data_IF_624019563735
#
_entry.id   IF_624019563735
#
_cell.length_a   1.000
_cell.length_b   1.000
_cell.length_c   1.000
_cell.angle_alpha   90.00
_cell.angle_beta   90.00
_cell.angle_gamma   90.00
#
_symmetry.space_group_name_H-M   'P 1'
#
loop_
_entity.id
_entity.type
_entity.pdbx_description
1 polymer ?
#
# COMPACT_ATOMS: atom_id res chain seq x y z
N UNK A 1 -6.67 -32.89 11.64
CA UNK A 1 -6.22 -31.65 11.48
C UNK A 1 -6.74 -30.53 12.12
N UNK A 2 -7.42 -30.39 13.35
CA UNK A 2 -8.19 -29.31 13.52
C UNK A 2 -7.32 -28.54 14.89
N UNK A 3 -6.17 -29.88 15.24
CA UNK A 3 -5.21 -28.90 16.56
C UNK A 3 -4.42 -27.83 16.04
N UNK A 4 -3.77 -27.64 15.28
CA UNK A 4 -3.35 -26.42 14.45
C UNK A 4 -3.57 -25.16 14.53
N UNK A 5 -4.85 -25.42 14.28
CA UNK A 5 -5.58 -23.98 13.94
C UNK A 5 -6.03 -23.36 15.47
N UNK A 6 -6.64 -24.18 16.38
CA UNK A 6 -6.58 -23.66 17.89
C UNK A 6 -5.08 -23.53 18.37
N UNK A 7 -4.13 -23.83 18.29
CA UNK A 7 -2.72 -23.14 18.73
C UNK A 7 -2.53 -21.69 17.85
N UNK A 8 -2.89 -21.17 16.68
CA UNK A 8 -2.52 -20.52 16.10
C UNK A 8 -3.44 -19.29 16.84
N UNK A 9 -4.72 -19.17 16.95
CA UNK A 9 -5.33 -18.89 17.98
C UNK A 9 -4.87 -18.38 18.81
N UNK A 10 -4.49 -18.99 19.53
CA UNK A 10 -4.28 -19.22 20.79
C UNK A 10 -3.33 -18.56 21.04
N UNK A 11 -1.95 -18.89 20.64
CA UNK A 11 -0.73 -18.05 20.42
C UNK A 11 -0.78 -16.76 20.45
N UNK A 12 -1.96 -16.37 19.14
CA UNK A 12 -2.06 -14.45 19.04
C UNK A 12 -2.64 -13.76 20.64
N UNK A 13 -3.45 -14.65 20.88
CA UNK A 13 -4.21 -13.94 22.60
C UNK A 13 -2.45 -14.16 23.17
N UNK A 14 -1.63 -15.06 23.36
CA UNK A 14 -1.11 -14.80 24.81
C UNK A 14 0.10 -13.62 23.94
N UNK A 15 0.14 -13.22 22.45
CA UNK A 15 1.32 -11.80 22.49
C UNK A 15 -0.08 -10.28 22.81
N UNK A 16 -1.16 -10.74 22.67
CA UNK A 16 -1.67 -9.40 23.33
C UNK A 16 -1.51 -9.42 24.38
N UNK A 17 -1.15 -10.43 25.51
CA UNK A 17 -1.47 -10.02 26.88
C UNK A 17 -0.08 -9.77 27.31
N UNK A 18 1.11 -10.32 26.13
CA UNK A 18 2.52 -9.42 26.62
C UNK A 18 2.99 -8.06 26.54
N UNK A 19 2.06 -7.34 25.90
CA UNK A 19 2.20 -5.92 25.99
C UNK A 19 1.82 -5.23 26.63
N UNK A 20 1.44 -5.38 28.52
CA UNK A 20 0.99 -4.56 29.38
C UNK A 20 2.21 -4.19 29.83
N UNK A 21 3.04 -3.51 29.77
CA UNK A 21 4.08 -3.14 30.86
C UNK A 21 4.90 -1.62 30.59
N UNK A 22 4.43 -1.17 31.14
CA UNK A 22 5.00 0.38 30.93
C UNK A 22 5.12 1.86 29.83
N UNK A 23 4.00 2.41 30.06
CA UNK A 23 4.14 4.03 29.21
C UNK A 23 3.69 4.49 30.52
N UNK A 24 5.02 5.22 31.20
CA UNK A 24 4.48 6.65 32.14
C UNK A 24 4.71 7.94 31.16
N UNK A 25 3.86 8.37 31.42
CA UNK A 25 3.38 9.78 30.46
C UNK A 25 3.88 10.78 31.63
N UNK A 26 5.25 11.81 31.13
CA UNK A 26 4.86 12.58 31.94
C UNK A 26 4.69 13.98 30.88
N UNK A 27 3.28 14.66 31.65
CA UNK A 27 2.90 15.81 30.92
C UNK A 27 3.92 16.71 31.59
N UNK A 28 4.37 17.52 30.91
CA UNK A 28 4.69 19.37 31.61
C UNK A 28 4.10 20.19 30.12
N UNK A 29 2.73 21.18 31.08
CA UNK A 29 2.95 22.46 30.51
C UNK A 29 4.15 23.40 31.00
N UNK A 30 3.98 24.22 30.40
CA UNK A 30 4.40 25.63 30.61
C UNK A 30 3.97 26.36 29.48
N UNK A 31 3.14 27.62 30.08
CA UNK A 31 2.56 28.68 29.68
C UNK A 31 3.94 30.14 29.65
N UNK A 32 3.29 31.39 28.82
CA UNK A 32 3.76 32.32 29.60
C UNK A 32 5.36 33.36 29.17
N UNK A 33 5.96 34.12 28.66
CA UNK A 33 5.08 35.47 28.08
C UNK A 33 5.94 36.46 27.63
N UNK A 34 5.67 36.81 26.61
CA UNK A 34 6.10 38.59 26.09
C UNK A 34 7.21 39.29 26.54
N UNK A 35 8.46 40.29 25.95
CA UNK A 35 7.72 40.93 24.13
C UNK A 35 9.29 41.34 23.95
N UNK A 36 9.48 43.21 23.29
CA UNK A 36 9.82 43.02 22.24
C UNK A 36 11.45 43.38 21.90
N UNK A 37 11.44 43.94 20.73
CA UNK A 37 12.73 44.53 20.17
C UNK A 37 13.01 44.70 18.48
N UNK A 38 12.60 46.30 18.07
CA UNK A 38 12.94 46.66 16.87
C UNK A 38 14.61 47.45 16.58
N UNK A 39 14.35 46.56 15.20
CA UNK A 39 15.32 48.01 14.30
C UNK A 39 15.40 47.61 12.97
N UNK A 40 14.86 48.71 12.72
CA UNK A 40 14.56 49.09 10.44
C UNK A 40 15.28 48.46 9.59
N UNK A 41 14.81 48.59 8.74
CA UNK A 41 15.18 48.68 7.01
C UNK A 41 16.78 49.23 6.63
N UNK A 42 16.84 48.94 5.30
CA UNK A 42 16.49 49.84 4.27
C UNK A 42 16.24 49.67 2.79
N UNK A 43 15.69 50.20 2.37
CA UNK A 43 15.26 50.21 0.95
C UNK A 43 15.74 49.94 -0.08
N UNK A 44 15.55 49.81 -1.12
CA UNK A 44 15.66 49.76 -2.13
C UNK A 44 14.57 49.79 -3.42
N UNK A 45 14.18 50.42 -4.14
CA UNK A 45 13.12 50.75 -4.89
C UNK A 45 13.48 50.33 -6.79
N UNK A 46 12.79 49.57 -7.31
CA UNK A 46 12.90 50.21 -8.83
C UNK A 46 11.24 49.46 -8.91
N UNK A 47 10.82 50.82 -9.75
CA UNK A 47 9.40 50.83 -9.95
C UNK A 47 9.63 50.22 -11.26
N UNK A 48 8.57 49.14 -12.12
CA UNK A 48 8.02 49.28 -13.28
C UNK A 48 6.78 49.56 -13.81
N UNK A 49 6.74 50.60 -14.68
CA UNK A 49 5.53 50.98 -14.29
C UNK A 49 4.51 49.68 -15.76
N UNK A 50 3.15 50.11 -14.81
CA UNK A 50 2.06 48.94 -15.09
C UNK A 50 1.26 50.12 -16.37
N UNK A 51 0.83 49.79 -17.20
CA UNK A 51 0.01 50.37 -18.01
C UNK A 51 -0.94 49.06 -18.62
N UNK A 52 -2.17 49.73 -19.01
CA UNK A 52 -3.22 48.35 -18.62
C UNK A 52 -3.76 47.75 -20.02
N UNK A 53 -3.76 46.61 -20.52
CA UNK A 53 -4.70 46.21 -21.00
C UNK A 53 -5.66 45.19 -20.78
N UNK A 54 -6.51 45.03 -20.08
CA UNK A 54 -7.27 44.03 -20.00
C UNK A 54 -7.87 43.71 -21.37
N UNK A 55 -7.69 43.10 -22.20
CA UNK A 55 -8.20 41.20 -22.62
C UNK A 55 -8.70 40.45 -21.85
N UNK A 56 -9.86 40.87 -20.99
CA UNK A 56 -10.64 39.70 -20.55
C UNK A 56 -10.79 38.78 -21.69
N UNK A 57 -9.67 37.74 -21.44
CA UNK A 57 -10.27 36.61 -22.16
C UNK A 57 -10.95 35.37 -20.90
N UNK A 58 -11.78 35.35 -21.42
CA UNK A 58 -12.93 34.68 -20.38
C UNK A 58 -12.07 32.78 -20.84
N UNK A 59 -12.00 31.89 -19.65
CA UNK A 59 -11.01 30.95 -19.58
C UNK A 59 -11.86 29.72 -20.73
N UNK A 60 -11.54 29.33 -21.97
CA UNK A 60 -12.52 28.54 -22.33
C UNK A 60 -13.06 27.47 -21.50
N UNK A 61 -14.74 26.91 -21.51
CA UNK A 61 -15.26 26.32 -20.86
C UNK A 61 -15.03 25.01 -20.39
N UNK A 62 -14.07 24.93 -19.74
CA UNK A 62 -13.48 23.53 -19.13
C UNK A 62 -14.29 22.53 -18.80
N UNK A 63 -15.59 22.64 -18.55
CA UNK A 63 -16.46 21.52 -18.18
C UNK A 63 -17.13 20.78 -19.17
N UNK A 64 -16.78 20.98 -20.35
CA UNK A 64 -17.68 20.29 -21.43
C UNK A 64 -16.86 18.60 -21.90
N UNK A 65 -15.75 19.06 -21.57
CA UNK A 65 -15.00 17.93 -22.07
C UNK A 65 -13.70 17.32 -21.27
N UNK A 66 -14.14 17.37 -19.97
CA UNK A 66 -13.47 16.59 -18.94
C UNK A 66 -12.52 15.54 -19.58
N UNK A 67 -13.52 14.52 -19.48
CA UNK A 67 -13.03 13.00 -20.13
C UNK A 67 -12.43 12.93 -20.94
N UNK A 68 -12.09 13.90 -21.89
CA UNK A 68 -10.86 13.93 -22.83
C UNK A 68 -9.27 14.31 -22.29
N UNK A 69 -9.59 14.22 -21.36
CA UNK A 69 -8.31 15.14 -20.93
C UNK A 69 -7.34 13.90 -19.73
N UNK A 70 -7.75 12.55 -19.75
CA UNK A 70 -8.09 11.89 -18.46
C UNK A 70 -8.03 10.00 -18.78
N UNK A 71 -6.81 8.90 -18.79
CA UNK A 71 -6.37 7.85 -18.81
C UNK A 71 -7.13 7.11 -17.85
N UNK A 72 -7.86 6.36 -17.85
CA UNK A 72 -7.77 4.73 -16.53
C UNK A 72 -6.14 4.06 -16.67
N UNK A 73 -5.92 3.57 -17.78
CA UNK A 73 -4.59 2.36 -18.21
C UNK A 73 -3.91 3.67 -18.86
N UNK A 74 -2.33 3.61 -18.39
CA UNK A 74 -1.64 3.70 -19.76
C UNK A 74 -1.14 2.70 -20.82
N UNK A 75 -0.90 3.01 -21.98
CA UNK A 75 -0.10 1.47 -22.35
C UNK A 75 1.23 1.18 -22.62
N UNK A 76 1.40 0.98 -21.05
CA UNK A 76 2.48 0.31 -20.37
C UNK A 76 2.19 -0.89 -19.63
N UNK A 77 2.67 -1.89 -19.27
CA UNK A 77 3.04 -2.79 -18.73
C UNK A 77 4.15 -2.90 -17.67
N UNK A 78 3.70 -2.35 -16.20
CA UNK A 78 4.81 -2.24 -15.36
C UNK A 78 5.72 -3.69 -14.52
N UNK A 79 4.88 -4.94 -15.34
CA UNK A 79 5.68 -5.98 -15.12
C UNK A 79 5.19 -6.11 -12.92
N UNK A 80 4.54 -6.10 -12.62
CA UNK A 80 3.80 -5.95 -11.06
C UNK A 80 3.27 -7.52 -10.42
N UNK A 81 2.68 -7.95 -9.87
CA UNK A 81 1.78 -9.10 -9.53
C UNK A 81 1.01 -9.25 -10.41
N UNK A 82 0.11 -7.73 -10.74
CA UNK A 82 -0.74 -7.85 -11.70
C UNK A 82 -0.80 -8.80 -13.05
N UNK A 83 0.44 -8.80 -13.59
CA UNK A 83 0.86 -9.48 -14.58
C UNK A 83 1.24 -11.30 -14.11
N UNK A 84 0.86 -11.68 -12.85
CA UNK A 84 1.38 -12.67 -12.73
C UNK A 84 0.52 -13.82 -12.47
N UNK A 85 -0.63 -13.67 -13.23
CA UNK A 85 -1.51 -14.60 -13.28
C UNK A 85 -2.35 -15.23 -12.03
N UNK A 86 -2.70 -14.13 -11.35
CA UNK A 86 -3.43 -14.59 -9.93
C UNK A 86 -4.25 -15.54 -9.51
N UNK A 87 -5.24 -15.18 -10.71
CA UNK A 87 -6.61 -16.11 -10.39
C UNK A 87 -6.35 -17.25 -11.05
N UNK A 88 -5.47 -17.66 -11.85
CA UNK A 88 -4.92 -19.10 -12.51
C UNK A 88 -4.34 -19.47 -10.87
N UNK A 89 -3.66 -18.72 -10.64
CA UNK A 89 -2.75 -19.00 -9.30
C UNK A 89 -3.52 -19.17 -7.80
N UNK A 90 -4.28 -18.27 -7.60
CA UNK A 90 -5.32 -18.17 -6.29
C UNK A 90 -6.75 -18.02 -6.81
N UNK A 91 -7.35 -19.27 -6.89
CA UNK A 91 -9.13 -19.35 -7.89
C UNK A 91 -9.80 -18.53 -6.07
N UNK A 92 -9.98 -18.13 -6.23
CA UNK A 92 -11.27 -17.31 -4.86
C UNK A 92 -12.67 -18.14 -5.12
N UNK A 93 -13.53 -18.93 -4.35
CA UNK A 93 -14.51 -19.93 -3.92
C UNK A 93 -15.44 -18.64 -3.38
N UNK A 94 -14.97 -17.30 -3.07
CA UNK A 94 -15.77 -15.83 -2.18
C UNK A 94 -16.87 -15.78 -3.10
N UNK A 95 -18.41 -16.17 -2.41
CA UNK A 95 -19.71 -16.50 -2.85
C UNK A 95 -20.55 -17.21 -3.93
N UNK A 96 -19.32 -18.58 -4.49
CA UNK A 96 -19.95 -19.65 -5.33
C UNK A 96 -20.60 -20.45 -4.03
N UNK A 97 -20.82 -20.44 -2.77
CA UNK A 97 -21.12 -21.39 -1.86
C UNK A 97 -22.34 -20.88 -1.58
N UNK A 98 -23.65 -21.25 -1.14
CA UNK A 98 -25.05 -21.28 -0.93
C UNK A 98 -24.84 -22.18 -0.02
N UNK A 99 -24.80 -21.77 1.69
CA UNK A 99 -25.45 -23.18 2.46
C UNK A 99 -25.75 -22.92 3.72
N UNK A 100 -26.54 -23.42 4.10
CA UNK A 100 -27.25 -23.64 5.65
C UNK A 100 -25.63 -24.04 6.58
N UNK A 101 -24.63 -23.38 7.78
CA UNK A 101 -24.11 -24.40 8.37
C UNK A 101 -24.79 -25.33 9.14
N UNK A 102 -24.31 -26.53 8.90
CA UNK A 102 -24.98 -27.24 9.77
C UNK A 102 -23.81 -27.28 11.10
N UNK A 103 -22.89 -27.41 11.02
CA UNK A 103 -21.85 -27.37 12.04
C UNK A 103 -21.80 -26.73 12.79
N UNK A 104 -21.12 -26.48 14.09
CA UNK A 104 -20.34 -25.20 14.92
C UNK A 104 -19.11 -24.60 14.99
N UNK A 105 -18.74 -23.75 14.84
CA UNK A 105 -17.10 -23.64 15.38
C UNK A 105 -16.47 -23.85 16.54
N UNK A 106 -17.47 -24.37 17.40
CA UNK A 106 -17.32 -24.87 18.84
C UNK A 106 -17.13 -23.62 19.87
N UNK A 107 -16.10 -23.58 20.69
CA UNK A 107 -16.16 -22.94 21.54
C UNK A 107 -16.36 -21.23 21.39
N UNK A 108 -15.83 -21.26 20.41
CA UNK A 108 -15.76 -19.83 19.26
C UNK A 108 -17.23 -19.04 19.07
N UNK A 109 -18.41 -20.15 18.93
CA UNK A 109 -19.62 -20.02 19.25
C UNK A 109 -20.47 -19.45 20.13
N UNK A 110 -19.13 -19.50 21.00
CA UNK A 110 -19.72 -19.03 22.69
C UNK A 110 -19.83 -17.93 22.68
N UNK A 111 -19.34 -16.52 21.95
CA UNK A 111 -18.70 -15.40 22.03
C UNK A 111 -19.87 -14.89 20.90
N UNK A 112 -20.38 -13.69 21.58
CA UNK A 112 -21.06 -12.32 20.47
C UNK A 112 -20.78 -12.43 18.95
N UNK A 113 -21.22 -12.05 18.46
CA UNK A 113 -20.87 -12.19 17.24
C UNK A 113 -19.48 -11.02 16.70
N UNK A 114 -19.92 -9.91 17.37
CA UNK A 114 -19.37 -8.64 17.17
C UNK A 114 -17.71 -9.21 17.85
N UNK A 115 -17.53 -10.22 18.54
CA UNK A 115 -16.24 -10.49 19.00
C UNK A 115 -15.70 -11.41 18.60
N UNK A 116 -16.35 -11.70 17.81
CA UNK A 116 -15.96 -13.00 16.82
C UNK A 116 -15.75 -12.11 15.34
N UNK A 117 -15.89 -11.24 14.92
CA UNK A 117 -15.82 -9.82 14.28
C UNK A 117 -14.62 -9.47 13.89
N UNK A 118 -14.49 -8.79 15.58
CA UNK A 118 -13.18 -8.55 16.01
C UNK A 118 -12.09 -9.06 16.01
N UNK A 119 -12.24 -10.16 16.76
CA UNK A 119 -10.96 -11.46 16.19
C UNK A 119 -10.60 -11.47 14.64
N UNK A 120 -11.62 -11.75 14.28
CA UNK A 120 -11.11 -12.61 12.77
C UNK A 120 -10.89 -10.75 11.52
N UNK A 121 -11.14 -10.00 12.06
CA UNK A 121 -10.87 -8.62 11.45
C UNK A 121 -8.73 -8.48 11.25
N UNK A 122 -8.41 -8.80 12.89
CA UNK A 122 -7.30 -8.48 13.45
C UNK A 122 -6.09 -9.66 12.64
N UNK A 123 -6.80 -10.88 12.07
CA UNK A 123 -6.09 -11.64 11.66
C UNK A 123 -5.55 -11.45 10.27
N UNK A 124 -4.19 -11.92 9.92
CA UNK A 124 -3.81 -11.79 8.44
C UNK A 124 -4.86 -12.61 7.68
N UNK A 125 -4.56 -12.21 6.07
CA UNK A 125 -5.59 -12.63 5.37
C UNK A 125 -5.00 -14.19 4.90
N UNK A 126 -4.15 -14.77 4.79
CA UNK A 126 -3.79 -15.93 5.00
C UNK A 126 -4.08 -16.67 6.46
N UNK A 127 -4.20 -16.32 7.33
CA UNK A 127 -4.49 -17.03 8.44
C UNK A 127 -5.95 -16.88 8.41
N UNK A 128 -6.81 -15.97 8.00
CA UNK A 128 -8.18 -16.06 7.57
C UNK A 128 -8.55 -16.58 6.96
N UNK A 129 -8.17 -17.15 5.37
CA UNK A 129 -8.59 -18.23 4.81
C UNK A 129 -8.07 -19.32 5.16
N UNK A 130 -7.17 -19.39 5.72
CA UNK A 130 -7.03 -20.61 6.27
C UNK A 130 -8.70 -21.12 7.47
N UNK A 131 -8.94 -20.26 8.02
CA UNK A 131 -9.65 -20.27 9.44
C UNK A 131 -10.86 -20.43 8.40
N UNK A 132 -11.16 -19.70 7.43
CA UNK A 132 -12.48 -19.75 6.27
C UNK A 132 -12.73 -21.55 5.86
N UNK A 133 -11.88 -22.08 5.66
CA UNK A 133 -11.55 -23.81 4.99
C UNK A 133 -11.66 -24.40 5.96
N UNK A 134 -12.07 -24.36 7.57
CA UNK A 134 -12.14 -25.13 8.47
C UNK A 134 -13.42 -25.82 8.55
N UNK A 135 -14.71 -25.10 8.59
CA UNK A 135 -16.49 -25.95 7.98
C UNK A 135 -16.83 -24.69 7.88
N UNK A 136 -18.61 -25.20 7.51
CA UNK A 136 -19.57 -23.93 7.03
C UNK A 136 -19.78 -22.68 7.56
N UNK A 137 -19.25 -22.86 8.57
CA UNK A 137 -19.53 -22.01 10.04
C UNK A 137 -18.37 -20.83 10.03
N UNK A 138 -17.56 -21.27 9.76
CA UNK A 138 -15.93 -20.73 9.91
C UNK A 138 -16.28 -20.03 8.10
N UNK A 139 -16.54 -20.14 7.47
CA UNK A 139 -16.61 -19.83 6.13
C UNK A 139 -17.46 -18.76 6.23
N UNK A 140 -19.10 -18.87 7.00
CA UNK A 140 -19.65 -18.31 6.85
C UNK A 140 -19.50 -16.73 7.38
N UNK A 141 -18.59 -16.99 9.11
CA UNK A 141 -18.07 -15.90 9.63
C UNK A 141 -17.30 -15.67 8.60
N UNK A 142 -16.41 -15.80 8.41
CA UNK A 142 -15.00 -14.69 7.54
C UNK A 142 -16.25 -14.30 6.31
N UNK A 143 -16.75 -14.28 5.31
CA UNK A 143 -17.66 -13.99 4.17
C UNK A 143 -18.57 -13.21 4.84
N UNK A 144 -19.05 -13.10 6.08
CA UNK A 144 -19.73 -12.21 6.43
C UNK A 144 -18.79 -10.52 7.13
N UNK A 145 -17.84 -11.02 6.70
CA UNK A 145 -16.97 -9.61 7.73
C UNK A 145 -17.19 -8.57 6.35
N UNK A 146 -17.67 -7.49 7.13
CA UNK A 146 -17.68 -6.31 5.88
C UNK A 146 -16.19 -5.68 5.09
N UNK A 147 -15.74 -5.73 5.81
CA UNK A 147 -13.95 -5.51 5.22
C UNK A 147 -13.82 -6.39 4.50
N UNK A 148 -13.82 -7.97 4.79
CA UNK A 148 -13.18 -9.07 3.58
C UNK A 148 -14.06 -9.23 2.62
N UNK A 149 -15.19 -8.88 3.00
CA UNK A 149 -16.44 -9.04 2.20
C UNK A 149 -16.22 -7.74 1.12
N UNK A 150 -15.30 -6.59 1.33
CA UNK A 150 -15.68 -5.77 0.34
C UNK A 150 -14.06 -6.20 -0.41
N UNK A 151 -13.41 -6.54 0.19
CA UNK A 151 -11.97 -6.69 -0.68
C UNK A 151 -11.97 -7.60 -1.91
N UNK A 152 -12.68 -8.83 -1.38
CA UNK A 152 -12.79 -9.98 -2.27
C UNK A 152 -13.86 -9.36 -3.46
N UNK A 153 -14.61 -8.32 -3.56
CA UNK A 153 -15.98 -7.81 -4.49
C UNK A 153 -14.87 -6.79 -5.29
N UNK A 154 -14.47 -5.98 -4.61
CA UNK A 154 -14.13 -4.69 -5.11
C UNK A 154 -12.59 -4.84 -6.03
N UNK A 155 -11.59 -5.85 -5.46
CA UNK A 155 -10.31 -5.77 -5.57
C UNK A 155 -9.77 -7.41 -5.28
N UNK A 156 -9.96 -8.21 -5.79
CA UNK A 156 -9.84 -9.70 -5.71
C UNK A 156 -8.68 -10.00 -6.15
N UNK A 157 -7.68 -9.11 -7.18
CA UNK A 157 -6.41 -9.29 -7.24
C UNK A 157 -5.61 -9.04 -6.43
N UNK A 158 -5.63 -8.26 -5.36
CA UNK A 158 -5.25 -7.69 -4.41
C UNK A 158 -5.59 -8.42 -3.11
N UNK A 159 -6.35 -9.09 -2.93
CA UNK A 159 -6.56 -10.58 -1.84
C UNK A 159 -5.81 -11.93 -2.69
N UNK A 160 -5.74 -11.83 -3.97
CA UNK A 160 -4.87 -13.51 -4.17
C UNK A 160 -3.75 -12.90 -4.65
N UNK A 161 -2.98 -11.66 -5.03
CA UNK A 161 -1.65 -11.13 -4.20
C UNK A 161 -1.15 -11.52 -2.97
N UNK A 162 -1.51 -11.29 -1.90
CA UNK A 162 -1.30 -11.07 -0.57
C UNK A 162 -1.48 -12.80 0.08
N UNK A 163 -2.49 -13.88 -0.59
CA UNK A 163 -2.54 -15.21 -0.41
C UNK A 163 -1.38 -16.28 -0.87
N UNK A 164 -1.31 -15.17 -2.37
CA UNK A 164 -0.28 -16.22 -3.31
C UNK A 164 1.35 -15.45 -2.74
N UNK A 165 2.10 -14.69 -2.35
CA UNK A 165 2.64 -14.62 -1.74
C UNK A 165 3.55 -14.34 -0.26
N UNK A 166 2.00 -15.13 0.55
CA UNK A 166 1.90 -15.28 2.10
C UNK A 166 2.49 -13.92 2.73
N UNK A 167 1.68 -13.00 2.05
CA UNK A 167 1.77 -11.33 2.97
C UNK A 167 1.09 -11.67 4.61
N UNK A 168 1.99 -11.93 5.91
CA UNK A 168 1.13 -12.20 6.61
C UNK A 168 1.35 -11.40 7.58
N UNK A 169 2.05 -10.06 7.31
CA UNK A 169 2.81 -8.93 8.18
C UNK A 169 1.57 -7.96 8.80
N UNK A 170 0.36 -7.97 8.21
CA UNK A 170 -0.72 -6.79 9.02
C UNK A 170 -2.25 -7.61 8.40
N UNK A 171 -3.10 -7.21 9.20
CA UNK A 171 -4.09 -7.99 9.05
C UNK A 171 -5.30 -7.53 8.35
N UNK A 172 -6.41 -8.12 8.13
CA UNK A 172 -7.64 -7.66 7.43
C UNK A 172 -7.80 -6.31 7.20
N UNK A 173 -8.14 -5.74 8.73
CA UNK A 173 -8.26 -4.28 8.56
C UNK A 173 -7.14 -3.60 8.64
N UNK A 174 -5.48 -3.50 8.67
CA UNK A 174 -5.16 -2.69 7.86
C UNK A 174 -4.93 -2.78 6.77
N UNK A 175 -5.47 -3.76 6.02
CA UNK A 175 -5.49 -4.00 4.02
C UNK A 175 -6.60 -3.32 3.68
N UNK A 176 -7.52 -3.15 4.60
CA UNK A 176 -8.51 -2.29 4.48
C UNK A 176 -8.89 -1.04 4.09
N UNK A 177 -8.18 -0.72 5.96
CA UNK A 177 -7.78 1.03 5.97
C UNK A 177 -7.02 1.64 4.89
N UNK A 178 -5.34 0.82 4.72
CA UNK A 178 -4.69 1.15 3.59
C UNK A 178 -5.55 1.13 2.11
N UNK A 179 -6.58 0.63 1.40
CA UNK A 179 -7.33 0.52 0.46
C UNK A 179 -8.24 1.83 0.54
N UNK A 180 -8.48 2.39 1.99
CA UNK A 180 -9.57 3.72 1.93
C UNK A 180 -8.47 4.74 1.58
N UNK A 181 -7.17 4.38 2.01
CA UNK A 181 -6.41 5.86 1.50
C UNK A 181 -6.18 6.24 0.54
N UNK A 182 -6.57 7.36 -0.07
CA UNK A 182 -6.01 7.80 -1.47
C UNK A 182 -4.59 7.96 -1.68
N UNK A 183 -3.50 8.81 -0.68
CA UNK A 183 -2.32 9.36 -1.45
C UNK A 183 -1.52 8.04 -0.68
N UNK A 184 -0.33 8.61 -1.85
CA UNK A 184 1.03 7.69 -1.23
C UNK A 184 1.80 8.12 0.10
N UNK A 185 2.25 7.21 1.08
CA UNK A 185 2.66 6.89 2.37
C UNK A 185 3.63 7.93 2.22
N UNK A 186 4.56 7.94 1.22
CA UNK A 186 5.60 8.48 1.07
C UNK A 186 5.84 9.93 0.42
N UNK A 187 4.55 10.46 -0.08
CA UNK A 187 4.29 11.82 -0.97
C UNK A 187 3.10 11.93 -1.51
N UNK A 188 2.65 13.37 -1.48
CA UNK A 188 1.05 13.49 -1.84
C UNK A 188 0.61 13.34 -3.30
N UNK A 189 1.25 12.81 -3.99
CA UNK A 189 0.69 11.43 -4.94
C UNK A 189 -0.27 10.66 -4.85
N UNK A 190 -1.61 10.40 -5.42
CA UNK A 190 -2.20 9.37 -5.17
C UNK A 190 -1.27 8.13 -5.48
N UNK A 191 -1.88 7.07 -4.41
CA UNK A 191 -0.75 5.91 -3.68
C UNK A 191 -1.68 4.48 -4.83
N UNK A 192 -1.26 4.67 -6.18
CA UNK A 192 -2.04 3.57 -7.10
C UNK A 192 -1.93 2.41 -6.60
N UNK A 193 -0.83 1.83 -6.00
CA UNK A 193 -0.43 0.88 -5.92
C UNK A 193 -0.16 0.65 -4.31
N UNK A 194 0.11 -0.76 -4.15
CA UNK A 194 0.07 -1.52 -2.78
C UNK A 194 2.18 -2.24 -2.53
N UNK A 195 2.91 -1.76 -1.48
CA UNK A 195 3.56 -2.60 -1.26
C UNK A 195 3.64 -3.36 0.03
N UNK A 196 3.16 -4.85 -0.34
CA UNK A 196 2.55 -6.06 0.06
C UNK A 196 3.33 -6.97 1.40
N UNK A 197 4.76 -6.26 1.42
CA UNK A 197 5.57 -6.80 2.20
C UNK A 197 4.59 -6.34 4.08
N UNK A 198 5.03 -4.73 4.31
CA UNK A 198 4.22 -3.80 4.98
C UNK A 198 3.17 -2.92 4.90
N UNK A 199 2.07 -3.41 3.88
CA UNK A 199 1.36 -2.79 3.52
C UNK A 199 0.83 -1.47 3.16
N UNK A 200 1.97 -0.83 2.66
CA UNK A 200 1.93 0.69 2.55
C UNK A 200 1.15 0.87 0.79
N UNK A 201 0.63 1.98 0.83
CA UNK A 201 -0.01 2.61 -0.26
C UNK A 201 0.95 3.26 -0.97
N UNK A 202 1.05 3.65 -2.26
CA UNK A 202 2.66 4.38 -3.09
C UNK A 202 2.46 4.02 -4.18
N UNK A 203 3.33 5.56 -4.41
CA UNK A 203 2.72 5.68 -6.29
C UNK A 203 4.23 4.98 -6.62
N UNK A 204 3.43 5.24 -8.31
CA UNK A 204 4.76 4.28 -9.02
C UNK A 204 6.21 5.03 -9.11
N UNK A 205 6.43 6.84 -8.88
CA UNK A 205 7.76 7.04 -8.92
C UNK A 205 8.45 6.48 -7.33
N UNK A 206 7.67 7.04 -6.10
CA UNK A 206 8.13 6.40 -4.82
C UNK A 206 8.09 4.87 -5.01
N UNK A 207 7.62 4.20 -5.50
CA UNK A 207 8.18 3.12 -4.85
C UNK A 207 9.57 2.00 -6.43
N UNK A 208 9.32 2.85 -6.67
CA UNK A 208 10.37 2.73 -7.98
C UNK A 208 12.23 3.75 -7.81
N UNK A 209 11.47 4.34 -7.05
CA UNK A 209 13.11 5.15 -6.41
C UNK A 209 13.64 5.11 -5.07
N UNK A 210 12.23 5.03 -3.93
CA UNK A 210 12.56 4.93 -2.57
C UNK A 210 13.13 3.67 -1.93
N UNK A 211 14.08 3.67 -1.80
CA UNK A 211 15.04 2.63 -0.89
C UNK A 211 14.22 1.83 0.14
N UNK A 212 13.38 2.37 0.61
CA UNK A 212 11.97 1.47 1.56
C UNK A 212 11.67 0.18 0.95
N UNK A 213 10.89 1.02 -0.07
CA UNK A 213 10.52 -0.22 -1.22
C UNK A 213 11.33 -1.07 -2.04
N UNK A 214 12.53 -1.28 -1.81
CA UNK A 214 13.45 -2.62 -2.49
C UNK A 214 13.59 -3.31 -1.03
N UNK A 215 13.07 -4.14 -1.49
CA UNK A 215 13.09 -5.30 -0.41
C UNK A 215 14.45 -5.91 -0.20
N UNK A 216 14.66 -6.70 0.82
CA UNK A 216 15.82 -7.66 0.90
C UNK A 216 15.86 -8.78 0.47
N UNK A 217 16.60 -9.38 0.22
CA UNK A 217 16.65 -11.14 -0.28
C UNK A 217 16.95 -11.60 1.28
N UNK A 218 15.94 -12.43 2.16
CA UNK A 218 16.28 -13.19 3.32
C UNK A 218 17.75 -14.05 3.70
N UNK A 219 18.18 -14.65 2.45
CA UNK A 219 19.43 -14.68 3.00
C UNK A 219 20.85 -13.68 2.68
N UNK A 220 20.49 -12.84 1.99
CA UNK A 220 21.03 -11.52 2.49
C UNK A 220 21.10 -11.12 3.89
N UNK A 221 19.76 -10.97 4.31
CA UNK A 221 19.68 -10.09 5.57
C UNK A 221 20.28 -11.22 6.89
N UNK A 222 20.31 -12.01 6.64
CA UNK A 222 20.89 -13.26 7.48
C UNK A 222 22.61 -13.77 7.44
N UNK A 223 22.57 -12.97 6.56
CA UNK A 223 24.61 -13.07 5.95
C UNK A 223 24.89 -11.88 6.87
N UNK A 224 24.33 -10.64 6.58
CA UNK A 224 24.53 -8.97 7.19
C UNK A 224 24.45 -8.79 8.36
N UNK A 225 23.33 -9.45 9.47
CA UNK A 225 22.67 -9.17 10.77
C UNK A 225 23.91 -9.66 11.42
N UNK A 226 24.18 -9.24 12.84
CA UNK A 226 24.66 -9.59 13.80
C UNK A 226 23.97 -11.00 14.16
N UNK A 227 24.81 -11.97 14.68
CA UNK A 227 24.85 -13.53 14.61
C UNK A 227 23.40 -13.60 16.00
N UNK A 228 23.40 -12.79 17.09
CA UNK A 228 22.67 -13.25 18.24
C UNK A 228 21.01 -12.25 17.34
N UNK A 229 20.65 -12.04 16.22
CA UNK A 229 19.56 -11.40 16.23
C UNK A 229 19.56 -12.60 14.64
N UNK A 230 20.22 -13.28 13.97
CA UNK A 230 19.81 -14.21 12.95
C UNK A 230 18.41 -14.66 13.07
N UNK A 231 18.18 -15.25 14.31
CA UNK A 231 16.66 -15.34 14.36
C UNK A 231 15.41 -14.88 14.03
N UNK A 232 16.06 -12.96 14.78
CA UNK A 232 15.05 -12.41 14.36
C UNK A 232 14.32 -12.25 13.18
N UNK A 233 15.51 -11.93 12.31
CA UNK A 233 14.99 -11.93 10.89
C UNK A 233 13.79 -12.93 10.59
N UNK A 234 13.47 -14.20 11.26
CA UNK A 234 12.20 -14.70 10.75
C UNK A 234 10.91 -14.51 11.18
N UNK A 235 10.93 -13.29 12.30
CA UNK A 235 9.99 -12.68 12.88
C UNK A 235 9.75 -11.13 11.99
N UNK A 236 10.73 -11.11 11.03
CA UNK A 236 10.17 -9.64 10.25
C UNK A 236 9.30 -9.69 9.05
N UNK A 237 8.68 -8.71 8.55
CA UNK A 237 7.51 -8.50 7.72
C UNK A 237 8.16 -9.14 6.20
N UNK A 238 8.08 -9.97 6.07
CA UNK A 238 8.69 -11.03 4.42
C UNK A 238 7.62 -11.80 3.70
N UNK A 239 7.67 -12.06 2.69
CA UNK A 239 6.77 -12.68 1.47
C UNK A 239 7.80 -13.55 1.23
N UNK A 240 6.85 -14.61 0.38
CA UNK A 240 7.45 -15.48 -0.82
C UNK A 240 7.04 -14.99 -2.03
N UNK A 241 7.88 -14.98 -3.14
CA UNK A 241 7.47 -13.92 -4.08
C UNK A 241 6.90 -15.16 -5.43
N UNK A 242 6.17 -14.88 -6.31
CA UNK A 242 6.02 -15.72 -7.00
C UNK A 242 6.97 -15.76 -8.55
N UNK A 243 6.82 -16.80 -9.05
CA UNK A 243 7.89 -16.87 -10.53
C UNK A 243 6.95 -15.95 -11.59
N UNK A 244 7.49 -14.96 -12.38
CA UNK A 244 6.87 -14.25 -13.49
C UNK A 244 7.92 -13.63 -13.87
N UNK A 245 7.48 -12.26 -15.24
CA UNK A 245 8.25 -11.61 -15.72
C UNK A 245 7.97 -10.13 -14.76
N UNK A 246 9.39 -9.64 -14.07
CA UNK A 246 8.74 -8.51 -13.47
C UNK A 246 9.45 -7.61 -14.77
N UNK A 247 9.71 -6.42 -14.14
CA UNK A 247 10.23 -5.03 -14.57
C UNK A 247 10.30 -4.96 -16.39
N UNK A 248 10.29 -3.73 -16.99
CA UNK A 248 10.46 -3.09 -18.41
C UNK A 248 11.31 -4.54 -19.10
N UNK A 249 12.19 -4.98 -18.57
CA UNK A 249 13.17 -6.07 -18.96
C UNK A 249 12.16 -7.72 -19.75
N UNK A 250 11.14 -7.40 -18.59
CA UNK A 250 10.25 -8.50 -18.65
C UNK A 250 11.17 -9.90 -18.42
N UNK A 251 12.27 -10.15 -18.23
CA UNK A 251 12.94 -11.11 -17.65
C UNK A 251 12.54 -12.06 -17.26
N UNK A 252 12.26 -13.54 -17.29
CA UNK A 252 11.67 -14.28 -16.31
C UNK A 252 12.36 -14.78 -15.34
N UNK A 253 11.76 -14.62 -14.23
CA UNK A 253 12.10 -14.88 -13.03
C UNK A 253 11.61 -16.18 -12.25
N UNK A 254 12.39 -17.49 -12.96
CA UNK A 254 11.84 -18.39 -12.48
C UNK A 254 11.68 -19.17 -11.06
N UNK A 255 12.03 -18.97 -9.72
CA UNK A 255 12.27 -19.37 -8.78
C UNK A 255 11.35 -18.30 -7.97
N UNK A 256 10.40 -18.65 -7.08
CA UNK A 256 9.86 -18.55 -5.85
C UNK A 256 11.35 -17.39 -4.78
N UNK A 257 11.55 -16.16 -4.39
CA UNK A 257 12.35 -15.97 -3.42
C UNK A 257 11.91 -15.28 -1.80
N UNK A 258 12.99 -15.64 -1.09
CA UNK A 258 11.80 -14.64 -0.06
C UNK A 258 12.68 -13.56 0.41
N UNK A 259 11.84 -12.33 0.31
CA UNK A 259 12.38 -11.24 0.44
C UNK A 259 11.16 -10.57 1.40
N UNK A 260 12.16 -9.83 2.47
CA UNK A 260 12.52 -9.03 3.85
C UNK A 260 11.75 -7.57 4.01
N UNK A 261 11.36 -6.90 4.48
CA UNK A 261 11.28 -5.55 4.10
C UNK A 261 12.86 -5.10 4.70
N UNK A 262 13.16 -4.08 3.72
CA UNK A 262 14.18 -3.59 4.26
C UNK A 262 14.36 -2.35 5.31
N UNK A 263 13.47 -1.44 5.83
CA UNK A 263 13.63 -0.77 6.82
C UNK A 263 13.05 -1.67 8.19
N UNK A 264 12.77 -2.40 8.48
CA UNK A 264 12.48 -3.78 9.58
C UNK A 264 13.98 -4.50 9.63
N UNK A 265 14.92 -4.62 8.47
CA UNK A 265 15.98 -5.07 8.22
C UNK A 265 16.79 -4.12 8.81
N UNK A 266 17.11 -2.70 8.36
CA UNK A 266 17.88 -1.92 8.98
C UNK A 266 17.55 -1.50 10.37
N UNK A 267 16.46 -1.84 10.72
CA UNK A 267 16.51 -1.06 11.92
C UNK A 267 16.97 -2.50 13.19
N UNK A 268 16.35 -3.84 12.78
CA UNK A 268 17.57 -4.80 13.33
C UNK A 268 19.14 -4.30 13.20
N UNK A 269 19.58 -3.56 12.16
CA UNK A 269 20.96 -3.53 12.36
C UNK A 269 21.44 -2.31 12.83
N UNK A 270 21.56 -1.70 14.00
CA UNK A 270 22.51 -0.50 14.00
C UNK A 270 23.82 0.03 13.35
N UNK A 271 24.40 -1.21 12.41
CA UNK A 271 25.19 -0.58 11.36
C UNK A 271 24.52 -0.89 10.28
N UNK A 272 24.15 0.57 9.89
CA UNK A 272 23.64 0.66 8.86
C UNK A 272 24.12 0.66 6.90
N UNK A 273 25.69 0.76 7.50
CA UNK A 273 26.18 1.24 6.35
C UNK A 273 26.49 -0.13 5.35
N UNK A 274 26.53 -1.45 6.03
CA UNK A 274 26.64 -2.48 4.80
C UNK A 274 25.61 -2.51 3.83
N UNK A 275 24.46 -2.00 4.15
CA UNK A 275 23.21 -2.46 2.88
C UNK A 275 23.23 -1.33 2.34
N UNK A 276 24.11 -0.48 2.71
CA UNK A 276 24.66 0.82 1.46
C UNK A 276 25.30 0.74 0.31
N UNK A 277 26.05 -0.27 0.63
CA UNK A 277 27.66 -0.57 -0.30
C UNK A 277 27.26 -1.45 -1.29
N UNK A 278 26.11 -2.21 -1.08
CA UNK A 278 25.67 -2.68 -2.27
C UNK A 278 25.56 -2.31 -3.81
N UNK A 279 25.76 -2.23 -4.66
CA UNK A 279 25.88 -1.65 -6.03
C UNK A 279 24.99 -2.68 -6.18
N UNK A 280 23.66 -2.38 -6.44
CA UNK A 280 22.43 -2.49 -7.28
C UNK A 280 22.20 -1.75 -8.16
N UNK A 281 20.93 -1.66 -8.84
CA UNK A 281 20.64 -1.24 -9.59
C UNK A 281 19.19 -0.59 -8.54
N UNK A 282 18.78 0.15 -7.97
CA UNK A 282 17.84 0.79 -6.98
C UNK A 282 17.03 1.39 -7.65
N UNK A 283 17.10 1.58 -9.25
CA UNK A 283 15.72 1.46 -10.11
C UNK A 283 15.32 0.80 -10.36
N UNK A 284 14.96 0.84 -11.61
CA UNK A 284 13.44 0.30 -12.47
C UNK A 284 13.78 -1.39 -12.84
N UNK A 285 14.88 -1.57 -13.07
CA UNK A 285 15.54 -2.91 -13.47
C UNK A 285 15.62 -4.13 -12.62
N UNK A 286 15.53 -4.10 -11.44
CA UNK A 286 15.87 -5.13 -10.08
C UNK A 286 14.17 -5.57 -10.42
N UNK A 287 13.92 -6.67 -10.32
CA UNK A 287 12.62 -7.69 -9.89
C UNK A 287 12.29 -7.33 -9.29
N UNK A 288 13.33 -7.86 -8.15
CA UNK A 288 12.76 -7.81 -6.64
C UNK A 288 12.11 -6.48 -6.24
N UNK A 289 11.91 -5.81 -6.71
CA UNK A 289 11.47 -4.32 -6.45
C UNK A 289 9.57 -4.39 -6.62
N UNK A 290 10.09 -5.04 -7.72
CA UNK A 290 7.97 -5.21 -8.38
C UNK A 290 7.57 -6.91 -7.81
N UNK A 291 8.49 -7.14 -7.12
CA UNK A 291 7.55 -8.95 -6.58
C UNK A 291 6.79 -8.65 -5.43
N UNK A 292 6.49 -7.47 -4.94
CA UNK A 292 6.04 -7.51 -3.73
C UNK A 292 4.81 -6.28 -3.97
N UNK A 293 4.45 -5.56 -5.51
CA UNK A 293 4.14 -4.65 -5.81
C UNK A 293 2.44 -4.68 -6.41
N UNK A 294 1.29 -4.89 -5.94
CA UNK A 294 0.29 -4.70 -6.80
C UNK A 294 -0.70 -3.40 -7.22
N UNK A 295 -1.27 -3.53 -8.26
CA UNK A 295 -1.71 -2.67 -8.47
C UNK A 295 -3.06 -2.37 -7.36
N UNK A 296 -3.82 -1.28 -7.13
CA UNK A 296 -4.75 -1.16 -5.77
C UNK A 296 -5.57 0.32 -5.86
N UNK A 297 -7.31 -0.19 -6.15
CA UNK A 297 -7.68 0.81 -6.08
C UNK A 297 -7.71 1.69 -4.03
N UNK A 298 -8.35 3.01 -4.70
CA UNK A 298 -9.15 3.28 -3.19
C UNK A 298 -10.42 3.26 -3.49
N UNK A 299 -11.19 2.56 -2.29
CA UNK A 299 -12.21 2.02 -1.91
C UNK A 299 -12.37 3.22 -1.17
N UNK A 300 -13.93 3.84 -1.46
CA UNK A 300 -14.87 4.87 -0.43
C UNK A 300 -15.04 3.62 0.28
N UNK A 301 -15.12 4.38 1.78
CA UNK A 301 -16.28 4.09 2.63
C UNK A 301 -17.16 4.98 3.38
N UNK A 302 -18.57 4.80 3.28
CA UNK A 302 -19.24 4.29 3.44
C UNK A 302 -19.77 3.53 1.86
N UNK A 303 -19.59 4.59 0.80
CA UNK A 303 -19.75 4.47 -0.42
C UNK A 303 -19.43 3.13 -0.92
N UNK A 304 -20.05 2.58 -2.10
CA UNK A 304 -19.19 1.13 -2.71
C UNK A 304 -18.17 1.75 -4.13
N UNK A 305 -18.09 2.69 -4.41
CA UNK A 305 -17.17 3.07 -5.50
C UNK A 305 -15.89 2.87 -5.30
N UNK A 306 -14.99 2.31 -6.35
CA UNK A 306 -13.57 2.17 -6.85
C UNK A 306 -12.78 3.10 -7.40
N UNK A 307 -11.67 3.56 -6.91
CA UNK A 307 -11.10 4.52 -7.51
C UNK A 307 -9.60 4.35 -7.66
N UNK A 308 -9.51 4.19 -9.30
CA UNK A 308 -8.07 3.57 -9.40
C UNK A 308 -6.82 4.71 -10.39
N UNK A 309 -7.54 5.88 -10.41
CA UNK A 309 -6.70 6.94 -10.81
C UNK A 309 -6.71 7.13 -11.67
N UNK A 310 -6.16 8.21 -12.16
CA UNK A 310 -6.02 8.34 -13.59
C UNK A 310 -5.04 9.21 -13.47
N UNK A 311 -4.60 9.05 -15.38
CA UNK A 311 -3.35 9.47 -16.06
C UNK A 311 -4.01 10.96 -16.70
N UNK A 312 -3.04 11.80 -16.77
CA UNK A 312 -2.98 13.03 -17.17
C UNK A 312 -2.72 12.61 -19.31
N UNK A 313 -3.47 13.08 -19.96
CA UNK A 313 -3.33 12.43 -21.44
C UNK A 313 -2.11 13.65 -22.09
N UNK A 314 -2.12 15.28 -21.18
CA UNK A 314 -1.28 16.29 -21.77
C UNK A 314 0.19 15.49 -21.18
N UNK A 315 0.04 14.75 -20.39
CA UNK A 315 1.92 14.88 -19.52
C UNK A 315 2.22 13.36 -19.94
N UNK A 316 1.60 12.72 -21.38
CA UNK A 316 1.94 11.72 -21.71
C UNK A 316 3.49 11.42 -21.91
N UNK A 317 4.25 12.32 -22.46
CA UNK A 317 5.81 12.68 -22.94
C UNK A 317 6.83 13.57 -21.87
N UNK A 318 5.91 14.25 -20.55
CA UNK A 318 6.86 14.54 -19.99
C UNK A 318 7.40 13.60 -18.73
N UNK A 319 8.58 14.61 -18.51
CA UNK A 319 9.76 13.62 -17.36
C UNK A 319 9.71 14.43 -15.94
N UNK A 320 9.34 15.16 -16.34
CA UNK A 320 9.72 16.32 -15.00
C UNK A 320 8.77 15.96 -13.89
N UNK A 321 9.30 15.81 -12.32
CA UNK A 321 8.67 15.30 -11.18
C UNK A 321 7.49 16.02 -10.99
N UNK A 322 6.94 17.09 -11.33
CA UNK A 322 5.68 17.46 -11.21
C UNK A 322 4.45 17.26 -11.95
N UNK A 323 4.91 16.84 -13.50
CA UNK A 323 4.03 16.36 -14.13
C UNK A 323 4.62 15.29 -15.41
N UNK A 324 5.05 14.38 -14.80
CA UNK A 324 5.77 12.90 -14.98
C UNK A 324 4.22 12.42 -15.54
N UNK A 325 4.79 11.63 -16.72
CA UNK A 325 3.41 10.81 -17.22
C UNK A 325 3.15 9.58 -16.36
N UNK A 326 3.64 9.16 -15.49
CA UNK A 326 3.47 7.83 -14.42
C UNK A 326 2.51 8.23 -13.17
N UNK A 327 2.60 9.76 -13.03
CA UNK A 327 1.81 10.37 -11.85
C UNK A 327 0.30 9.94 -12.22
N UNK A 328 -0.71 9.31 -11.09
CA UNK A 328 -1.80 9.21 -11.00
C UNK A 328 -2.27 10.41 -10.17
N UNK A 329 -3.98 10.89 -10.59
CA UNK A 329 -4.55 11.88 -9.76
C UNK A 329 -5.84 10.99 -8.94
N UNK A 330 -6.91 11.29 -8.32
CA UNK A 330 -8.10 10.83 -7.82
C UNK A 330 -8.85 12.43 -9.09
N UNK A 331 -9.85 11.75 -9.11
CA UNK A 331 -10.85 12.24 -10.08
C UNK A 331 -10.74 13.99 -9.67
N UNK A 332 -10.74 14.56 -8.15
CA UNK A 332 -10.80 16.05 -7.93
C UNK A 332 -9.68 16.12 -8.37
N UNK A 333 -7.92 15.72 -7.99
CA UNK A 333 -6.67 16.23 -7.96
C UNK A 333 -6.26 16.70 -9.26
N UNK A 334 -6.89 16.00 -10.40
CA UNK A 334 -6.42 16.16 -11.73
C UNK A 334 -7.49 17.32 -12.52
N UNK A 335 -8.13 17.83 -11.91
CA UNK A 335 -8.79 19.05 -12.26
C UNK A 335 -7.62 20.84 -11.61
N UNK A 336 -7.26 20.36 -10.49
CA UNK A 336 -6.00 21.05 -9.87
C UNK A 336 -4.87 20.88 -10.43
N UNK A 337 -4.61 19.53 -10.89
CA UNK A 337 -3.30 19.83 -11.88
C UNK A 337 -3.61 20.39 -13.01
N UNK A 338 -4.82 20.37 -13.63
CA UNK A 338 -4.50 21.02 -15.08
C UNK A 338 -4.62 22.71 -14.83
N UNK A 339 -5.20 23.18 -14.05
CA UNK A 339 -5.24 23.97 -13.40
C UNK A 339 -3.65 24.69 -13.03
N UNK A 340 -2.92 24.36 -12.18
CA UNK A 340 -1.84 24.64 -11.73
C UNK A 340 -0.49 24.56 -13.24
N UNK A 341 -1.00 23.86 -13.98
CA UNK A 341 0.08 23.77 -15.25
C UNK A 341 -0.58 24.61 -16.35
N UNK A 342 -0.67 25.96 -16.76
CA UNK A 342 -1.80 26.14 -17.99
C UNK A 342 -0.66 26.29 -18.95
N UNK A 343 0.40 26.26 -19.27
CA UNK A 343 1.17 25.60 -20.02
C UNK A 343 0.94 24.14 -21.00
N UNK A 344 0.27 23.39 -20.16
CA UNK A 344 -0.49 21.68 -20.81
C UNK A 344 -1.56 22.24 -21.30
N UNK A 345 -2.03 22.48 -22.44
CA UNK A 345 -2.91 22.72 -22.97
C UNK A 345 -3.04 21.85 -24.70
N UNK A 346 -4.43 21.19 -24.58
CA UNK A 346 -4.52 20.69 -25.46
C UNK A 346 -4.40 21.44 -27.00
N UNK A 347 -3.69 20.94 -27.87
CA UNK A 347 -3.37 21.50 -29.34
C UNK A 347 -4.83 21.86 -30.03
#
# INVERSE_FOLDING_TARGET
MPAFVFLAIQSHLKLIHCSKTKLAISLSVELMQSDPGQTRLPTSTTSFRLHPNLCTMEPPNLADNIGSYFLHKLRIIDHTLDDAELESRCPLDNGRHAFTPKTSVGQLDLLPVELIDQVLILLDIPTLTNFRRVNQRAMHLVDSLPPYRRLWTSCPNVLRAVISIKASSFSCQTLFKTLTQEKCESCDCFGGYLYLISCKRVCYLCFTSKKEYFPVKRTFAKKHIRSTQKTAVNHLPQIQSLPGRYTASAKLSKHRINLVDRQAVLDLNENSGVFNKIVVDYKSNEPQRFMSIIRAPRLSFPGMEVEWGSYCVLCRDRTEPSSHFRIQYSSQDILEHLSRHPEIQPR
#
